data_IF_572567284006
#
_entry.id   IF_572567284006
#
_cell.length_a   1.000
_cell.length_b   1.000
_cell.length_c   1.000
_cell.angle_alpha   90.00
_cell.angle_beta   90.00
_cell.angle_gamma   90.00
#
_symmetry.space_group_name_H-M   'P 1'
#
loop_
_entity.id
_entity.type
_entity.pdbx_description
1 polymer ?
#
# COMPACT_ATOMS: atom_id res chain seq x y z
N UNK A 1 19.07 -1.93 -8.33
CA UNK A 1 17.69 -1.26 -8.81
C UNK A 1 16.86 -2.01 -8.21
N UNK A 2 16.08 -1.46 -6.91
CA UNK A 2 14.75 -2.29 -6.46
C UNK A 2 13.91 -2.42 -7.63
N UNK A 3 13.34 -3.33 -8.29
CA UNK A 3 11.93 -3.14 -8.85
C UNK A 3 10.82 -2.68 -8.02
N UNK A 4 9.87 -1.67 -8.62
CA UNK A 4 8.39 -1.24 -7.58
C UNK A 4 7.87 -2.94 -7.44
N UNK A 5 7.51 -3.89 -7.78
CA UNK A 5 7.54 -5.20 -7.64
C UNK A 5 8.07 -5.24 -6.12
N UNK A 6 9.36 -5.20 -6.85
CA UNK A 6 9.88 -5.85 -4.88
C UNK A 6 9.52 -4.31 -3.86
N UNK A 7 9.53 -3.68 -4.25
CA UNK A 7 8.92 -2.78 -2.84
C UNK A 7 7.33 -2.96 -2.33
N UNK A 8 6.25 -2.70 -3.52
CA UNK A 8 5.51 -3.57 -3.11
C UNK A 8 5.67 -5.47 -2.25
N UNK A 9 6.02 -5.96 -2.72
CA UNK A 9 6.20 -7.11 -2.13
C UNK A 9 6.83 -7.21 -0.38
N UNK A 10 8.01 -6.15 -0.50
CA UNK A 10 8.13 -5.58 0.84
C UNK A 10 7.37 -5.29 2.54
N UNK A 11 6.57 -4.09 1.42
CA UNK A 11 5.72 -3.14 2.23
C UNK A 11 4.45 -4.62 2.65
N UNK A 12 3.95 -5.50 1.86
CA UNK A 12 2.87 -6.22 1.61
C UNK A 12 3.44 -7.57 3.12
N UNK A 13 4.36 -7.68 3.22
CA UNK A 13 5.30 -8.62 4.09
C UNK A 13 5.34 -8.22 5.25
N UNK A 14 5.85 -7.10 5.52
CA UNK A 14 5.64 -5.93 6.74
C UNK A 14 4.32 -5.58 7.48
N UNK A 15 3.59 -5.43 6.13
CA UNK A 15 1.68 -4.70 6.58
C UNK A 15 1.60 -6.98 7.40
N UNK A 16 1.77 -7.66 6.70
CA UNK A 16 1.67 -9.10 7.20
C UNK A 16 1.65 -10.03 8.51
N UNK A 17 2.91 -9.17 8.43
CA UNK A 17 3.78 -9.25 10.28
C UNK A 17 3.26 -8.27 11.05
N UNK A 18 2.77 -7.17 10.87
CA UNK A 18 2.46 -6.84 11.93
C UNK A 18 0.54 -7.27 11.82
N UNK A 19 0.34 -7.98 11.16
CA UNK A 19 -1.70 -8.40 11.59
C UNK A 19 -1.97 -8.92 12.43
N UNK A 20 -0.87 -9.59 13.25
CA UNK A 20 -1.30 -9.98 14.54
C UNK A 20 -1.17 -8.78 16.21
N UNK A 21 -0.46 -7.81 15.52
CA UNK A 21 -0.41 -6.53 16.58
C UNK A 21 -1.46 -5.51 15.67
N UNK A 22 -2.28 -5.67 14.54
CA UNK A 22 -3.20 -4.12 14.09
C UNK A 22 -4.72 -5.37 14.49
N UNK A 23 -4.76 -6.64 14.15
CA UNK A 23 -5.88 -7.14 14.86
C UNK A 23 -6.12 -7.10 16.00
N UNK A 24 -5.26 -7.24 16.91
CA UNK A 24 -5.43 -6.77 18.41
C UNK A 24 -6.22 -5.24 18.62
N UNK A 25 -5.79 -4.75 17.81
CA UNK A 25 -5.97 -2.90 17.95
C UNK A 25 -7.25 -2.51 17.13
N UNK A 26 -8.31 -3.91 16.85
CA UNK A 26 -9.11 -3.53 15.69
C UNK A 26 -9.16 -3.04 14.65
N UNK A 27 -7.76 -2.71 13.95
CA UNK A 27 -7.30 -2.06 12.55
C UNK A 27 -8.03 -3.00 11.46
N UNK A 28 -8.67 -1.93 10.59
CA UNK A 28 -9.06 -2.15 9.25
C UNK A 28 -8.13 -2.85 8.23
N UNK A 29 -7.64 -4.42 8.31
CA UNK A 29 -6.42 -4.79 7.35
C UNK A 29 -6.42 -4.57 5.87
N UNK A 30 -8.18 -4.64 5.34
CA UNK A 30 -8.45 -4.04 3.91
C UNK A 30 -8.26 -2.78 4.13
N UNK A 31 -8.33 -1.53 4.34
CA UNK A 31 -8.07 -0.68 4.24
C UNK A 31 -6.90 0.11 4.31
N UNK A 32 -6.22 -0.47 5.76
CA UNK A 32 -4.83 -0.47 5.32
C UNK A 32 -4.05 -1.05 4.00
N UNK A 33 -4.61 -1.79 3.37
CA UNK A 33 -4.00 -2.82 2.18
C UNK A 33 -4.22 -2.16 1.05
N UNK A 34 -5.24 -1.45 1.43
CA UNK A 34 -5.37 -0.50 -0.07
C UNK A 34 -5.01 1.17 -0.04
N UNK A 35 -4.60 1.29 1.60
CA UNK A 35 -4.16 2.31 1.10
C UNK A 35 -2.23 2.33 0.91
N UNK A 36 -2.14 1.21 1.22
CA UNK A 36 -0.33 0.78 0.85
C UNK A 36 -0.73 0.60 -0.87
N UNK A 37 -1.63 0.18 -1.47
CA UNK A 37 -1.77 -0.27 -2.55
C UNK A 37 -2.09 1.26 -3.30
N UNK A 38 -2.57 2.12 -3.12
CA UNK A 38 -2.58 3.64 -3.70
C UNK A 38 -1.30 3.91 -3.50
N UNK A 39 -0.39 4.27 -2.29
CA UNK A 39 0.73 4.30 -1.94
C UNK A 39 1.76 4.28 -3.33
N UNK A 40 1.40 2.74 -3.80
CA UNK A 40 2.53 2.66 -4.51
C UNK A 40 1.57 2.69 -6.23
N UNK A 41 0.55 2.88 -6.55
CA UNK A 41 0.07 3.20 -7.69
C UNK A 41 0.39 4.61 -7.68
N UNK A 42 0.23 5.52 -6.65
CA UNK A 42 0.95 7.04 -6.68
C UNK A 42 2.51 6.92 -6.88
N UNK A 43 3.25 6.44 -6.41
CA UNK A 43 4.55 6.74 -6.03
C UNK A 43 5.07 6.27 -7.53
N UNK A 44 4.95 4.78 -8.11
CA UNK A 44 5.20 4.16 -9.42
C UNK A 44 4.65 4.56 -10.44
N UNK A 45 3.27 4.97 -10.54
CA UNK A 45 2.16 5.60 -11.68
C UNK A 45 3.14 7.29 -12.37
N UNK A 46 3.88 7.91 -11.23
CA UNK A 46 4.91 9.05 -12.22
C UNK A 46 5.75 8.21 -13.03
N UNK A 47 6.50 7.10 -12.95
CA UNK A 47 7.63 6.56 -13.39
C UNK A 47 7.14 5.09 -14.44
N UNK A 48 6.38 5.57 -15.29
CA UNK A 48 6.51 5.09 -17.10
C UNK A 48 5.22 4.32 -17.36
N UNK A 49 4.28 5.04 -17.83
CA UNK A 49 3.52 4.87 -18.61
C UNK A 49 3.71 3.57 -19.14
N UNK A 50 4.19 2.62 -19.48
CA UNK A 50 4.48 1.44 -19.58
C UNK A 50 4.90 0.06 -19.01
N UNK A 51 4.72 0.52 -17.75
CA UNK A 51 5.23 -0.95 -16.27
C UNK A 51 4.34 -0.93 -15.92
N UNK A 52 2.79 -0.28 -15.46
CA UNK A 52 2.09 -0.46 -14.72
C UNK A 52 1.26 -1.54 -14.41
N UNK A 53 1.20 -2.29 -15.63
CA UNK A 53 0.03 -3.54 -15.84
C UNK A 53 0.78 -4.73 -15.25
N UNK A 54 2.13 -5.14 -14.73
CA UNK A 54 2.41 -6.13 -14.33
C UNK A 54 2.07 -5.92 -12.71
N UNK A 55 2.98 -4.61 -12.35
CA UNK A 55 2.64 -4.19 -10.98
C UNK A 55 1.20 -3.80 -10.31
N UNK A 56 0.09 -3.65 -11.13
CA UNK A 56 -1.20 -3.82 -11.12
C UNK A 56 -1.62 -5.08 -10.80
N UNK A 57 -1.37 -6.16 -11.99
CA UNK A 57 -1.32 -7.47 -11.97
C UNK A 57 -1.00 -7.99 -10.34
N UNK A 58 0.43 -8.27 -9.90
CA UNK A 58 1.13 -8.84 -8.78
C UNK A 58 -0.14 -7.90 -7.30
N UNK A 59 -0.01 -7.06 -7.31
CA UNK A 59 -0.70 -6.43 -6.26
C UNK A 59 -2.15 -6.78 -6.26
N UNK A 60 -3.30 -7.05 -7.61
CA UNK A 60 -4.28 -7.85 -7.89
C UNK A 60 -4.37 -9.18 -7.38
N UNK A 61 -3.36 -9.80 -7.61
CA UNK A 61 -3.22 -10.92 -6.84
C UNK A 61 -2.85 -11.30 -5.85
N UNK A 62 -2.30 -10.22 -4.77
CA UNK A 62 -2.42 -10.43 -3.05
C UNK A 62 -3.26 -9.76 -2.68
N UNK A 63 -3.94 -8.56 -2.90
CA UNK A 63 -5.01 -8.00 -2.37
C UNK A 63 -6.44 -8.62 -2.59
N UNK A 64 -6.46 -9.42 -3.47
CA UNK A 64 -7.91 -10.30 -4.00
C UNK A 64 -8.83 -9.56 -4.21
N UNK A 65 -8.38 -7.96 -4.59
CA UNK A 65 -9.32 -7.02 -5.01
C UNK A 65 -8.61 -6.17 -6.12
N UNK A 66 -8.29 -5.77 -7.21
CA UNK A 66 -8.47 -4.25 -8.04
C UNK A 66 -9.26 -4.42 -9.53
N UNK A 67 -10.54 -4.42 -9.03
CA UNK A 67 -11.56 -4.75 -10.34
C UNK A 67 -12.64 -3.62 -9.44
N UNK A 68 -12.52 -2.73 -8.17
CA UNK A 68 -13.18 -2.20 -7.50
C UNK A 68 -13.11 -1.01 -6.68
N UNK A 69 -12.01 -0.40 -7.06
CA UNK A 69 -11.70 0.69 -6.25
C UNK A 69 -11.52 1.51 -7.19
N UNK A 70 -12.76 2.77 -7.70
CA UNK A 70 -12.88 3.48 -7.98
C UNK A 70 -11.70 4.72 -8.01
N UNK A 71 -11.64 6.18 -9.12
CA UNK A 71 -11.04 6.67 -9.01
C UNK A 71 -11.05 7.69 -7.51
N UNK A 72 -12.33 8.18 -7.03
CA UNK A 72 -12.81 8.52 -6.46
C UNK A 72 -12.12 8.33 -5.26
N UNK A 73 -12.61 6.98 -4.99
CA UNK A 73 -12.13 6.03 -3.38
C UNK A 73 -10.73 5.94 -3.38
N UNK A 74 -9.45 5.73 -4.82
CA UNK A 74 -8.01 5.96 -5.04
C UNK A 74 -7.96 7.51 -4.03
N UNK A 75 -8.48 8.67 -4.66
CA UNK A 75 -7.96 10.04 -4.42
C UNK A 75 -8.40 9.91 -2.99
N UNK A 76 -9.71 9.41 -2.41
CA UNK A 76 -9.98 9.52 -0.80
C UNK A 76 -9.23 8.82 0.22
N UNK A 77 -8.42 8.34 -0.06
CA UNK A 77 -7.74 6.73 0.50
C UNK A 77 -6.14 7.62 0.65
N UNK A 78 -6.21 8.11 -0.63
CA UNK A 78 -4.64 9.30 -0.96
C UNK A 78 -4.53 10.51 0.04
N UNK A 79 -5.59 11.30 0.19
CA UNK A 79 -5.75 12.26 1.05
C UNK A 79 -5.94 11.72 2.76
N UNK A 80 -6.28 10.51 2.71
CA UNK A 80 -5.73 9.98 4.29
C UNK A 80 -5.36 9.74 4.89
N UNK A 81 -4.82 8.78 3.72
CA UNK A 81 -2.97 8.70 3.84
C UNK A 81 -2.30 9.51 4.42
N UNK A 82 -2.41 10.82 3.36
CA UNK A 82 -1.53 11.90 3.92
C UNK A 82 -1.97 12.69 5.03
N UNK A 83 -2.97 12.75 5.10
CA UNK A 83 -4.03 13.27 6.62
C UNK A 83 -3.28 12.55 8.03
N UNK A 84 -2.74 11.44 7.33
CA UNK A 84 -2.21 10.74 8.89
C UNK A 84 -3.75 10.87 10.05
N UNK A 85 -4.99 10.87 9.44
CA UNK A 85 -5.80 10.92 10.81
C UNK A 85 -6.44 9.80 11.80
N UNK A 86 -6.62 8.94 10.47
CA UNK A 86 -7.20 7.54 11.00
C UNK A 86 -5.83 6.46 11.32
N UNK A 87 -6.40 5.47 12.16
CA UNK A 87 -5.37 4.61 13.33
C UNK A 87 -4.57 4.02 11.49
N UNK A 88 -4.94 2.98 10.90
CA UNK A 88 -4.61 2.78 9.39
C UNK A 88 -3.76 3.85 8.48
N UNK A 89 -4.31 4.57 8.56
CA UNK A 89 -3.25 6.21 7.61
C UNK A 89 -2.11 6.19 8.33
N UNK A 90 -2.11 5.85 10.10
CA UNK A 90 -0.98 6.23 10.59
C UNK A 90 0.52 4.78 10.16
N UNK A 91 -0.26 3.57 10.89
CA UNK A 91 0.54 2.72 10.59
C UNK A 91 0.85 1.98 9.11
N UNK A 92 -0.24 2.46 8.04
CA UNK A 92 0.20 2.31 6.88
C UNK A 92 1.80 3.02 6.24
N UNK A 93 1.60 4.08 6.95
CA UNK A 93 2.97 5.60 7.05
C UNK A 93 4.35 5.00 7.36
N UNK A 94 3.67 4.31 8.61
CA UNK A 94 5.00 4.26 9.37
C UNK A 94 5.22 2.77 8.86
N UNK A 95 4.97 1.89 7.99
CA UNK A 95 5.13 0.95 7.01
C UNK A 95 6.19 1.53 5.83
N UNK A 96 5.19 2.35 5.26
CA UNK A 96 6.45 3.04 4.23
C UNK A 96 7.79 3.46 5.28
N UNK A 97 7.27 4.31 5.94
CA UNK A 97 8.73 5.10 6.21
C UNK A 97 9.50 4.04 6.96
N UNK A 98 9.03 3.03 7.21
CA UNK A 98 9.91 1.50 7.76
C UNK A 98 10.85 1.26 6.46
N UNK A 99 10.03 0.76 5.48
CA UNK A 99 10.60 0.33 4.39
C UNK A 99 11.74 1.27 3.60
N UNK A 100 11.51 2.39 3.87
CA UNK A 100 12.08 3.79 2.95
C UNK A 100 13.84 3.63 3.91
N UNK A 101 13.57 3.30 5.20
CA UNK A 101 14.67 3.86 5.93
C UNK A 101 15.77 2.47 5.80
N UNK A 102 15.23 1.67 5.60
CA UNK A 102 15.51 -0.29 5.64
C UNK A 102 16.20 -0.19 4.30
N UNK A 103 17.78 0.86 4.55
CA UNK A 103 18.81 0.47 3.07
C UNK A 103 19.17 -1.30 3.29
N UNK A 104 18.93 -2.04 2.35
CA UNK A 104 19.42 -3.34 2.48
C UNK A 104 20.77 -3.17 0.86
#
# INVERSE_FOLDING_TARGET
MVTAQEQTEKLWLVAKRMEPHLARRQAKMDKLLNMLLVHELVSHGGETGQNAAPLKGAIQTRAGRSDLLTHEEQEQLWKELCSKESYEAKVAQAIIHMSDQIKW
#
